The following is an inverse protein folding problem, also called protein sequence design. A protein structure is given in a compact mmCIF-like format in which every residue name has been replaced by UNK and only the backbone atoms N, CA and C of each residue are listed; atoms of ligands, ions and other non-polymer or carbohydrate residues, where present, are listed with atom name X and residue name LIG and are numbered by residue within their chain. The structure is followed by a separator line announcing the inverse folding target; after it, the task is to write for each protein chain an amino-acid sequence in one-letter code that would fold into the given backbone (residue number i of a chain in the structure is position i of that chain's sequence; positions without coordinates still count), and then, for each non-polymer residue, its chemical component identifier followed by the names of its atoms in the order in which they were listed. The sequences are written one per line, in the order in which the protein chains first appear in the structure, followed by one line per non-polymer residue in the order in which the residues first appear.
data_IF_453510049355
#
_entry.id   IF_453510049355
#
_cell.length_a   1.000
_cell.length_b   1.000
_cell.length_c   1.000
_cell.angle_alpha   90.00
_cell.angle_beta   90.00
_cell.angle_gamma   90.00
#
_symmetry.space_group_name_H-M   'P 1'
#
loop_
_entity.id
_entity.type
_entity.pdbx_description
1 polymer ?
#
# COMPACT_ATOMS: atom_id res chain seq x y z
N UNK A 1 8.75 -54.06 5.44
CA UNK A 1 8.61 -53.39 6.75
C UNK A 1 8.99 -51.66 7.01
N UNK A 2 10.57 -51.74 6.22
CA UNK A 2 11.70 -50.74 6.24
C UNK A 2 11.25 -50.03 5.08
N UNK A 3 10.55 -50.37 3.74
CA UNK A 3 10.78 -49.51 2.77
C UNK A 3 9.40 -48.81 2.72
N UNK A 4 8.10 -49.31 3.18
CA UNK A 4 7.26 -48.85 3.68
C UNK A 4 7.12 -47.15 4.32
N UNK A 5 8.38 -47.36 5.50
CA UNK A 5 8.58 -45.96 6.75
C UNK A 5 9.12 -45.03 5.86
N UNK A 6 10.02 -45.40 5.15
CA UNK A 6 10.75 -44.58 4.11
C UNK A 6 9.96 -43.93 3.14
N UNK A 7 8.78 -44.17 2.32
CA UNK A 7 7.87 -44.02 1.62
C UNK A 7 7.07 -42.72 2.21
N UNK A 8 6.59 -43.01 3.71
CA UNK A 8 5.96 -42.83 4.63
C UNK A 8 6.45 -40.96 4.44
N UNK A 9 8.11 -41.31 5.55
CA UNK A 9 8.76 -40.07 5.27
C UNK A 9 9.07 -39.49 4.17
N UNK A 10 9.17 -39.97 3.52
CA UNK A 10 9.47 -38.94 2.29
C UNK A 10 7.97 -38.33 1.59
N UNK A 11 6.61 -38.66 1.48
CA UNK A 11 5.49 -38.14 1.52
C UNK A 11 5.21 -37.07 2.45
N UNK A 12 5.68 -37.11 3.92
CA UNK A 12 5.29 -36.36 4.85
C UNK A 12 6.25 -35.18 4.48
N UNK A 13 7.55 -35.60 3.91
CA UNK A 13 8.78 -34.12 3.69
C UNK A 13 7.78 -33.53 2.33
N UNK A 14 7.49 -34.35 1.73
CA UNK A 14 6.85 -33.45 0.27
C UNK A 14 5.77 -32.92 0.96
N UNK A 15 4.84 -33.34 1.36
CA UNK A 15 3.65 -32.26 1.85
C UNK A 15 4.15 -31.22 3.11
N UNK A 16 4.97 -31.32 3.72
CA UNK A 16 5.42 -29.94 4.34
C UNK A 16 5.78 -29.24 4.01
N UNK A 17 6.54 -29.45 2.61
CA UNK A 17 7.70 -28.64 1.72
C UNK A 17 6.33 -27.42 0.65
N UNK A 18 5.48 -28.36 0.31
CA UNK A 18 4.29 -27.97 -0.13
C UNK A 18 3.41 -26.92 0.24
N UNK A 19 3.04 -27.42 1.70
CA UNK A 19 2.59 -26.43 2.78
C UNK A 19 2.95 -25.21 2.72
N UNK A 20 4.79 -25.34 3.12
CA UNK A 20 5.40 -23.94 3.53
C UNK A 20 5.63 -23.25 2.22
N UNK A 21 5.65 -24.13 1.02
CA UNK A 21 5.42 -23.16 -0.71
C UNK A 21 3.99 -22.40 -0.69
N UNK A 22 3.08 -22.79 -0.62
CA UNK A 22 1.63 -22.48 -0.56
C UNK A 22 1.30 -21.62 0.58
N UNK A 23 1.97 -21.64 1.79
CA UNK A 23 1.97 -20.34 2.49
C UNK A 23 2.56 -18.98 2.12
N UNK A 24 3.87 -19.69 1.42
CA UNK A 24 4.90 -17.96 1.03
C UNK A 24 4.43 -17.33 -0.02
N UNK A 25 3.71 -18.31 -0.95
CA UNK A 25 2.63 -18.02 -2.55
C UNK A 25 1.37 -17.17 -2.16
N UNK A 26 0.59 -17.62 -0.63
CA UNK A 26 -0.68 -16.39 -0.61
C UNK A 26 -0.02 -15.06 -0.59
N UNK A 27 -1.36 -14.27 -1.51
CA UNK A 27 -1.53 -12.82 -1.18
C UNK A 27 -2.09 -12.42 -0.36
N UNK A 28 -1.47 -11.49 0.50
CA UNK A 28 -2.17 -10.98 1.89
C UNK A 28 -3.26 -9.42 1.27
N UNK A 29 -4.57 -9.69 1.01
CA UNK A 29 -5.54 -9.38 0.46
C UNK A 29 -6.60 -9.18 1.60
N UNK A 30 -6.77 -7.32 1.61
CA UNK A 30 -7.63 -7.24 2.66
C UNK A 30 -9.14 -6.32 2.08
N UNK A 31 -9.76 -6.83 2.50
CA UNK A 31 -11.13 -6.78 1.81
C UNK A 31 -11.55 -5.29 2.34
N UNK A 32 -11.79 -3.95 2.15
CA UNK A 32 -12.27 -2.85 2.94
C UNK A 32 -13.32 -2.16 1.58
N UNK A 33 -14.33 -1.28 2.45
CA UNK A 33 -14.97 -0.78 1.75
C UNK A 33 -14.30 0.39 1.35
N UNK A 34 -14.01 0.75 0.21
CA UNK A 34 -13.07 1.69 -0.05
C UNK A 34 -14.24 2.91 -0.63
N UNK A 35 -15.29 2.98 -0.93
CA UNK A 35 -16.38 3.94 -1.36
C UNK A 35 -15.72 5.41 -0.09
N UNK A 36 -15.89 5.10 1.16
CA UNK A 36 -15.73 5.93 2.47
C UNK A 36 -14.83 7.05 2.02
N UNK A 37 -13.75 5.98 2.00
CA UNK A 37 -12.53 7.31 1.74
C UNK A 37 -12.14 7.90 0.22
N UNK A 38 -12.95 7.26 -0.79
CA UNK A 38 -12.80 7.82 -1.95
C UNK A 38 -13.72 9.19 -1.45
N UNK A 39 -14.98 9.19 -1.46
CA UNK A 39 -15.85 10.14 -1.12
C UNK A 39 -14.94 10.76 -0.44
N UNK A 40 -14.60 10.75 0.25
CA UNK A 40 -13.92 11.76 1.50
C UNK A 40 -13.24 12.54 1.13
N UNK A 41 -11.97 12.03 -0.52
CA UNK A 41 -10.88 12.33 -0.69
C UNK A 41 -11.57 13.53 -1.53
N UNK A 42 -12.19 13.09 -2.29
CA UNK A 42 -13.36 13.70 -3.71
C UNK A 42 -14.01 15.23 -3.27
N UNK A 43 -14.65 15.34 -1.80
CA UNK A 43 -15.00 16.53 -1.56
C UNK A 43 -13.45 17.31 -0.91
N UNK A 44 -12.60 17.32 -0.82
CA UNK A 44 -11.23 17.99 -0.70
C UNK A 44 -10.45 18.03 -2.03
N UNK A 45 -10.18 16.89 -2.79
CA UNK A 45 -9.30 17.12 -4.12
C UNK A 45 -8.99 18.23 -4.74
N UNK A 46 -10.25 18.94 -5.20
CA UNK A 46 -9.57 20.16 -6.05
C UNK A 46 -9.22 21.12 -4.75
N UNK A 47 -9.52 21.44 -3.64
CA UNK A 47 -9.10 22.55 -2.53
C UNK A 47 -7.64 22.04 -2.50
N UNK A 48 -7.56 20.21 -2.22
CA UNK A 48 -5.75 20.09 -1.96
C UNK A 48 -4.82 20.27 -2.97
N UNK A 49 -5.46 19.78 -4.47
CA UNK A 49 -4.90 20.02 -6.02
C UNK A 49 -4.82 21.40 -6.17
N UNK A 50 -5.28 22.55 -6.01
CA UNK A 50 -5.20 23.86 -6.23
C UNK A 50 -3.67 24.64 -5.46
N UNK A 51 -3.49 24.00 -4.34
CA UNK A 51 -2.52 24.37 -3.38
C UNK A 51 -1.28 23.60 -4.07
N UNK A 52 -1.14 22.86 -4.84
CA UNK A 52 -0.17 22.20 -5.39
C UNK A 52 0.77 23.13 -6.75
N UNK A 53 1.98 23.13 -6.42
CA UNK A 53 3.04 24.32 -6.50
C UNK A 53 4.10 23.74 -7.68
N UNK A 54 3.83 22.82 -8.12
CA UNK A 54 5.06 21.85 -8.83
C UNK A 54 3.98 20.59 -9.18
N UNK A 55 3.58 21.37 -10.37
CA UNK A 55 3.01 20.38 -11.18
C UNK A 55 3.40 19.92 -12.42
N UNK A 56 4.81 19.75 -12.73
CA UNK A 56 5.42 19.28 -13.45
C UNK A 56 6.38 17.84 -13.07
N UNK A 57 6.08 17.74 -11.49
CA UNK A 57 6.60 16.69 -10.70
C UNK A 57 5.71 15.82 -10.29
N UNK A 58 5.66 14.71 -10.71
CA UNK A 58 4.90 13.33 -9.55
C UNK A 58 5.33 12.38 -8.70
N UNK A 59 5.10 12.76 -7.67
CA UNK A 59 5.66 11.54 -6.51
C UNK A 59 5.22 10.02 -6.62
N UNK A 60 3.86 9.94 -6.83
CA UNK A 60 3.64 8.79 -6.97
C UNK A 60 3.41 8.34 -8.53
N UNK A 61 4.29 8.53 -9.21
CA UNK A 61 4.56 8.00 -10.80
C UNK A 61 4.14 7.23 -11.16
N UNK A 62 2.77 6.70 -11.88
CA UNK A 62 2.11 5.57 -12.10
C UNK A 62 3.07 4.26 -12.93
N UNK A 63 3.25 5.10 -13.91
CA UNK A 63 4.23 4.47 -14.84
C UNK A 63 5.56 3.69 -14.27
N UNK A 64 6.42 4.26 -13.27
CA UNK A 64 8.02 4.02 -13.01
C UNK A 64 7.15 3.09 -11.89
N UNK A 65 6.74 3.43 -10.95
CA UNK A 65 6.37 2.69 -9.62
C UNK A 65 5.43 1.97 -9.56
N UNK A 66 4.01 2.34 -9.79
CA UNK A 66 2.88 1.90 -9.38
C UNK A 66 2.53 0.39 -10.30
N UNK A 67 2.12 0.57 -11.37
CA UNK A 67 2.15 -0.14 -12.57
C UNK A 67 3.09 -1.40 -12.88
N UNK A 68 3.95 -1.64 -12.50
CA UNK A 68 4.94 -2.63 -12.31
C UNK A 68 5.16 -3.18 -11.08
N UNK A 69 4.50 -3.23 -10.41
CA UNK A 69 4.33 -3.92 -9.23
C UNK A 69 3.49 -4.98 -9.11
N UNK A 70 4.54 -6.50 -8.64
CA UNK A 70 3.60 -7.90 -9.29
C UNK A 70 3.04 -8.31 -8.55
N UNK A 71 1.79 -8.90 -8.52
CA UNK A 71 1.03 -9.34 -7.14
C UNK A 71 1.51 -10.03 -6.09
N UNK A 72 2.98 -10.23 -6.10
CA UNK A 72 3.26 -11.04 -4.84
C UNK A 72 4.27 -9.66 -4.13
N UNK A 73 4.14 -8.44 -4.67
CA UNK A 73 4.85 -7.46 -3.91
C UNK A 73 4.10 -6.00 -3.56
N UNK A 74 2.67 -6.39 -3.85
CA UNK A 74 1.34 -5.74 -3.38
C UNK A 74 1.08 -5.43 -1.99
N UNK A 75 1.62 -6.62 -0.88
CA UNK A 75 1.30 -6.56 0.13
C UNK A 75 2.70 -5.69 0.78
N UNK A 76 3.59 -5.55 0.81
CA UNK A 76 4.43 -4.77 1.18
C UNK A 76 4.99 -3.53 0.54
N UNK A 77 4.48 -3.45 -1.12
CA UNK A 77 4.10 -1.97 -1.33
C UNK A 77 3.22 -1.29 -0.84
N UNK A 78 1.87 -1.66 -0.77
CA UNK A 78 0.83 -1.07 0.72
C UNK A 78 1.04 -1.05 1.91
N UNK A 79 1.69 -1.50 2.44
CA UNK A 79 2.69 -1.42 3.85
C UNK A 79 3.43 0.27 3.91
N UNK A 80 4.24 0.23 3.15
CA UNK A 80 5.45 0.83 2.81
C UNK A 80 4.75 2.64 2.14
N UNK A 81 3.56 2.19 1.43
CA UNK A 81 2.87 3.60 1.35
C UNK A 81 1.78 4.00 2.19
N UNK A 82 1.03 3.37 2.69
CA UNK A 82 0.44 3.87 3.98
C UNK A 82 1.33 4.20 5.15
N UNK A 83 2.51 3.57 5.68
CA UNK A 83 3.65 4.12 6.57
C UNK A 83 4.21 5.37 5.76
N UNK A 84 4.39 5.57 4.73
CA UNK A 84 4.59 6.83 3.92
C UNK A 84 3.83 7.77 4.32
N UNK A 85 2.38 7.30 3.81
CA UNK A 85 1.33 8.72 4.35
C UNK A 85 1.60 9.23 5.72
N UNK A 86 0.95 7.69 6.41
CA UNK A 86 0.72 8.18 7.78
C UNK A 86 2.03 8.85 9.00
N UNK A 87 2.68 8.35 8.07
CA UNK A 87 4.35 8.55 9.30
C UNK A 87 5.29 9.81 8.58
N UNK A 88 4.90 10.31 7.63
CA UNK A 88 5.78 11.54 6.81
C UNK A 88 4.43 12.29 6.34
N UNK A 89 3.59 11.84 5.34
CA UNK A 89 3.11 13.05 4.75
C UNK A 89 1.22 13.89 5.46
N UNK A 90 0.99 13.17 6.33
CA UNK A 90 -0.25 13.77 6.93
C UNK A 90 0.55 14.36 8.25
N UNK A 91 2.13 14.18 8.43
CA UNK A 91 2.45 14.89 9.78
C UNK A 91 3.26 16.11 9.37
N UNK A 92 3.32 16.22 7.99
CA UNK A 92 4.34 17.48 7.24
C UNK A 92 3.35 18.23 6.86
N UNK A 93 1.81 17.77 6.60
CA UNK A 93 1.07 18.69 6.08
C UNK A 93 0.69 19.76 7.09
N UNK A 94 0.17 20.76 7.08
CA UNK A 94 -0.68 22.19 7.41
C UNK A 94 -1.75 22.56 6.82
N UNK A 95 -3.04 21.82 7.54
CA UNK A 95 -3.92 22.58 7.40
C UNK A 95 -4.89 23.36 8.38
N UNK A 96 -5.51 24.39 7.98
CA UNK A 96 -6.14 25.58 8.67
C UNK A 96 -7.26 25.60 8.18
N UNK A 97 -8.02 24.96 7.05
CA UNK A 97 -9.37 24.99 6.73
C UNK A 97 -9.78 23.69 7.92
N UNK A 98 -10.81 23.88 8.68
CA UNK A 98 -11.25 22.83 10.11
C UNK A 98 -11.99 22.04 8.71
N UNK A 99 -12.58 21.90 7.82
CA UNK A 99 -13.39 21.29 7.01
C UNK A 99 -12.73 20.11 5.90
N UNK A 100 -11.47 21.20 5.45
CA UNK A 100 -10.60 20.14 5.14
C UNK A 100 -10.00 19.14 6.07
N UNK A 101 -9.00 19.50 6.84
CA UNK A 101 -8.86 19.09 8.31
C UNK A 101 -9.85 17.58 8.58
N UNK A 102 -10.80 18.06 8.86
CA UNK A 102 -11.54 16.72 9.09
C UNK A 102 -11.29 15.92 8.08
N UNK A 103 -11.46 15.89 7.04
CA UNK A 103 -11.54 14.97 6.41
C UNK A 103 -10.22 14.60 5.58
N UNK A 104 -9.33 14.92 6.21
CA UNK A 104 -7.44 14.56 6.29
C UNK A 104 -7.49 13.33 7.09
N UNK A 105 -8.35 13.52 8.30
CA UNK A 105 -8.27 13.11 9.34
C UNK A 105 -8.93 11.53 9.57
N UNK A 106 -10.50 11.81 8.79
CA UNK A 106 -10.97 10.51 8.05
C UNK A 106 -10.37 9.84 7.07
N UNK A 107 -9.30 10.06 6.09
CA UNK A 107 -8.45 9.15 5.38
C UNK A 107 -7.64 8.70 6.43
N UNK A 108 -6.80 9.80 7.31
CA UNK A 108 -5.72 9.36 7.92
C UNK A 108 -6.15 7.78 8.88
N UNK A 109 -7.59 8.44 9.48
CA UNK A 109 -7.97 7.33 10.47
C UNK A 109 -8.49 5.63 9.58
N UNK A 110 -8.57 5.57 8.21
CA UNK A 110 -8.44 4.73 7.42
C UNK A 110 -7.20 4.20 6.77
N UNK A 111 -6.16 4.96 6.89
CA UNK A 111 -5.01 4.28 6.62
C UNK A 111 -4.03 3.60 8.03
N UNK A 112 -4.66 4.29 9.04
CA UNK A 112 -3.79 2.93 10.03
C UNK A 112 -5.48 1.96 10.34
N UNK A 113 -6.44 2.01 9.97
CA UNK A 113 -7.05 0.89 9.97
C UNK A 113 -6.53 -0.16 8.91
N UNK A 114 -6.42 0.28 7.61
CA UNK A 114 -5.32 -0.76 6.59
C UNK A 114 -4.04 -1.33 7.37
N UNK A 115 -3.52 -0.48 8.17
CA UNK A 115 -2.35 -0.75 8.37
C UNK A 115 -2.30 -1.85 9.56
N UNK A 116 -3.26 -1.72 10.26
CA UNK A 116 -4.11 -2.73 11.45
C UNK A 116 -4.05 -4.24 10.73
N UNK A 117 -5.16 -3.93 9.54
CA UNK A 117 -5.85 -5.17 8.97
C UNK A 117 -4.72 -6.02 8.29
N UNK A 118 -3.48 -5.15 7.96
CA UNK A 118 -2.58 -5.79 7.50
C UNK A 118 -1.31 -6.43 8.57
N UNK A 119 -1.17 -5.99 9.81
CA UNK A 119 -0.69 -6.55 10.32
C UNK A 119 -0.70 -8.28 10.86
N UNK A 120 -1.23 -8.74 10.61
CA UNK A 120 -1.66 -10.73 10.52
C UNK A 120 -0.71 -10.97 9.62
N UNK A 121 -0.86 -10.54 8.12
CA UNK A 121 0.17 -10.77 6.92
C UNK A 121 1.48 -10.62 7.45
N UNK A 122 1.57 -9.45 8.28
CA UNK A 122 3.32 -9.03 8.43
C UNK A 122 3.76 -10.34 9.69
N UNK A 123 3.48 -10.67 10.51
CA UNK A 123 3.45 -11.37 11.73
C UNK A 123 3.67 -12.44 11.37
N UNK A 124 3.37 -13.44 10.03
CA UNK A 124 3.24 -14.46 9.18
C UNK A 124 4.14 -14.20 8.18
N UNK A 125 4.91 -12.93 8.07
CA UNK A 125 6.01 -12.68 7.22
C UNK A 125 5.41 -12.96 5.63
N UNK A 126 4.18 -12.65 5.41
CA UNK A 126 3.42 -12.84 4.27
C UNK A 126 3.64 -11.72 3.17
N UNK A 127 4.35 -10.54 4.05
CA UNK A 127 4.60 -9.35 2.91
C UNK A 127 6.20 -9.17 2.40
N UNK A 128 6.64 -9.82 2.00
CA UNK A 128 8.34 -9.95 1.60
C UNK A 128 7.92 -8.83 0.49
N UNK A 129 9.01 -7.99 0.26
CA UNK A 129 9.67 -6.71 -0.28
C UNK A 129 10.53 -7.44 -1.27
N UNK A 130 10.64 -7.42 -2.33
CA UNK A 130 11.29 -7.92 -3.27
C UNK A 130 12.29 -6.80 -4.05
N UNK A 131 13.47 -6.63 -4.47
CA UNK A 131 14.32 -5.48 -4.67
C UNK A 131 13.25 -4.25 -5.64
N UNK A 132 12.49 -4.88 -6.75
CA UNK A 132 11.29 -4.10 -7.51
C UNK A 132 10.42 -3.00 -6.78
N UNK A 133 9.88 -4.04 -5.88
CA UNK A 133 9.11 -3.48 -4.45
C UNK A 133 9.84 -2.31 -3.90
N UNK A 134 10.67 -2.20 -3.10
CA UNK A 134 11.45 -1.77 -2.54
C UNK A 134 12.28 -0.73 -3.56
N UNK A 135 12.72 -0.57 -4.81
CA UNK A 135 12.69 0.22 -5.94
C UNK A 135 11.59 1.11 -5.95
N UNK A 136 10.53 0.41 -6.20
CA UNK A 136 9.41 1.39 -6.57
C UNK A 136 9.19 2.51 -5.01
N UNK A 137 9.17 1.88 -4.14
CA UNK A 137 8.87 2.67 -2.59
C UNK A 137 10.55 3.78 -2.46
N UNK A 138 11.46 3.23 -2.83
CA UNK A 138 12.80 4.33 -2.63
C UNK A 138 12.17 5.48 -3.60
N UNK A 139 11.85 5.49 -4.76
CA UNK A 139 11.54 5.90 -5.75
C UNK A 139 10.72 7.11 -5.24
N UNK A 140 9.91 6.57 -4.72
CA UNK A 140 8.49 7.66 -4.16
C UNK A 140 9.21 8.75 -2.95
N UNK A 141 9.84 7.70 -2.17
CA UNK A 141 10.66 8.58 -0.56
C UNK A 141 11.35 9.83 -1.53
N UNK A 142 12.31 9.31 -2.59
CA UNK A 142 13.38 10.16 -3.21
C UNK A 142 12.59 11.72 -4.04
N UNK A 143 11.49 11.36 -4.55
CA UNK A 143 10.80 12.28 -5.38
C UNK A 143 10.29 13.20 -4.37
N UNK A 144 9.91 12.84 -2.44
CA UNK A 144 9.35 13.40 -1.94
C UNK A 144 10.21 14.34 -1.50
N UNK A 145 11.37 13.74 -1.13
CA UNK A 145 12.34 14.45 -0.07
C UNK A 145 13.41 16.00 -1.27
N UNK A 146 13.16 15.42 -2.66
CA UNK A 146 13.89 16.94 -3.91
C UNK A 146 12.77 17.89 -3.43
N UNK A 147 11.46 18.02 -2.49
CA UNK A 147 10.33 18.93 -2.58
C UNK A 147 10.59 19.70 -1.40
N UNK A 148 10.59 21.14 -1.16
CA UNK A 148 10.17 21.33 0.07
C UNK A 148 8.94 20.96 0.45
N UNK A 149 9.25 20.55 2.15
CA UNK A 149 8.47 19.70 3.17
C UNK A 149 6.73 19.87 3.14
N UNK A 150 6.73 20.92 3.36
CA UNK A 150 5.20 21.10 2.94
C UNK A 150 4.39 21.04 1.57
N UNK A 151 5.25 21.52 0.83
CA UNK A 151 5.04 21.11 -0.54
C UNK A 151 4.65 20.01 -1.25
N UNK A 152 5.71 19.82 -0.64
CA UNK A 152 6.14 17.75 -0.75
C UNK A 152 4.76 16.80 0.01
N UNK A 153 4.18 17.59 0.74
CA UNK A 153 2.96 16.81 1.73
C UNK A 153 1.49 17.52 1.07
N UNK A 154 1.82 18.55 0.44
CA UNK A 154 0.14 18.83 -0.66
C UNK A 154 0.30 18.49 -1.68
N UNK A 155 1.75 18.18 -2.26
CA UNK A 155 1.59 17.10 -3.51
C UNK A 155 1.18 15.65 -3.15
N UNK A 156 1.69 15.07 -2.61
CA UNK A 156 1.49 13.62 -2.21
C UNK A 156 -0.18 13.65 -1.46
N UNK A 157 -1.00 14.67 -0.78
CA UNK A 157 -2.04 14.38 -0.87
C UNK A 157 -2.94 14.96 -2.03
N UNK A 158 -2.25 15.45 -3.15
CA UNK A 158 -3.16 15.89 -4.47
C UNK A 158 -3.28 14.55 -5.14
N UNK A 159 -2.19 13.91 -4.88
CA UNK A 159 -1.85 12.48 -5.88
C UNK A 159 -2.71 11.46 -4.89
N UNK A 160 -3.51 11.19 -3.87
CA UNK A 160 -4.17 10.38 -3.23
C UNK A 160 -4.95 9.67 -3.86
N UNK A 161 -5.91 10.25 -4.98
CA UNK A 161 -6.56 9.60 -5.68
C UNK A 161 -5.66 8.31 -6.84
N UNK A 162 -4.43 8.55 -6.89
CA UNK A 162 -4.07 7.80 -7.60
C UNK A 162 -3.47 6.66 -6.71
N UNK A 163 -3.22 6.66 -5.58
CA UNK A 163 -3.17 5.95 -4.85
C UNK A 163 -4.56 5.16 -4.24
N UNK A 164 -5.59 5.88 -4.11
CA UNK A 164 -6.52 4.99 -3.78
C UNK A 164 -7.12 3.72 -5.07
N UNK A 165 -6.88 4.38 -6.34
CA UNK A 165 -7.32 3.98 -7.35
C UNK A 165 -6.18 2.74 -7.27
N UNK A 166 -4.96 2.34 -7.06
CA UNK A 166 -4.10 1.74 -6.84
C UNK A 166 -4.60 0.40 -5.86
N UNK A 167 -4.85 0.80 -4.33
CA UNK A 167 -5.54 -0.01 -3.50
C UNK A 167 -6.61 -0.39 -3.64
N UNK A 168 -7.49 -0.34 -4.63
CA UNK A 168 -8.69 -0.63 -4.61
C UNK A 168 -9.01 -1.77 -5.83
N UNK A 169 -7.80 -1.33 -6.98
CA UNK A 169 -7.34 -2.38 -7.78
C UNK A 169 -6.62 -3.91 -7.14
N UNK A 170 -6.03 -3.93 -6.45
CA UNK A 170 -4.85 -4.60 -6.03
C UNK A 170 -5.49 -5.01 -4.85
N UNK A 171 -6.25 -4.56 -3.98
CA UNK A 171 -6.58 -5.41 -2.63
C UNK A 171 -8.54 -6.20 -2.75
N UNK A 172 -9.14 -5.44 -3.83
CA UNK A 172 -10.18 -6.39 -4.31
C UNK A 172 -10.12 -7.55 -4.01
N UNK A 173 -10.72 -8.61 -3.78
CA UNK A 173 -11.21 -10.21 -3.85
C UNK A 173 -11.86 -10.03 -5.62
N UNK A 174 -11.64 -10.71 -6.57
CA UNK A 174 -12.26 -10.48 -7.90
C UNK A 174 -13.32 -11.39 -7.47
N UNK A 175 -14.09 -10.80 -7.11
CA UNK A 175 -15.60 -11.31 -7.05
C UNK A 175 -16.16 -11.97 -7.71
N UNK A 176 -15.25 -13.09 -8.92
CA UNK A 176 -15.69 -14.05 -9.88
C UNK A 176 -14.24 -14.98 -10.10
N UNK A 177 -14.81 -16.19 -9.75
CA UNK A 177 -14.47 -17.38 -10.60
C UNK A 177 -15.23 -18.53 -9.30
#
# INVERSE_FOLDING_TARGET
MKAQRVSLLLVAAVLFLCSVHARGLRRCLVSMDMRHVVESFQEIKKAIQAKDTFQNVTILSTSETLHRIKPLDVCCVTKNLLAFYVDKVFKDHQELNPQILRKLSSIANFFLYMQKALQPCQKQRQCHCREEATNATRIIHDNYDQLEVRSAAIKSLGELDVFLAWLDKNHQENSAA
#
